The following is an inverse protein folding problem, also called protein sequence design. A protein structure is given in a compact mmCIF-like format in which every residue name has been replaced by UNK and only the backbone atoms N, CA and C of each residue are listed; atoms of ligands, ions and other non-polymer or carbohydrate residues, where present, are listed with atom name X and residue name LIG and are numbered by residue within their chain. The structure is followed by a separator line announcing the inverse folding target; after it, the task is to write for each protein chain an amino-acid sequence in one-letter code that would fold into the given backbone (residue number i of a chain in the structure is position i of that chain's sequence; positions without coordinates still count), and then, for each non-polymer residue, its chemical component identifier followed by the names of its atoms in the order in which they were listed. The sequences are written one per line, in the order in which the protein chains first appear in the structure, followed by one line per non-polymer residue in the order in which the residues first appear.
data_IF_992760309320
#
_entry.id   IF_992760309320
#
_cell.length_a   1.000
_cell.length_b   1.000
_cell.length_c   1.000
_cell.angle_alpha   90.00
_cell.angle_beta   90.00
_cell.angle_gamma   90.00
#
_symmetry.space_group_name_H-M   'P 1'
#
loop_
_entity.id
_entity.type
_entity.pdbx_description
1 polymer ?
#
# COMPACT_ATOMS: atom_id res chain seq x y z
N UNK A 1 13.62 5.47 -23.15
CA UNK A 1 11.98 5.26 -22.90
C UNK A 1 11.58 6.58 -21.07
N UNK A 2 11.05 7.58 -21.00
CA UNK A 2 10.79 8.28 -20.08
C UNK A 2 9.96 7.87 -18.93
N UNK A 3 10.70 6.94 -18.08
CA UNK A 3 9.32 6.76 -17.20
C UNK A 3 8.47 7.73 -16.40
N UNK A 4 7.58 8.22 -17.41
CA UNK A 4 6.88 9.72 -16.70
C UNK A 4 5.45 9.11 -15.44
N UNK A 5 5.51 9.50 -14.69
CA UNK A 5 4.73 9.42 -13.93
C UNK A 5 4.20 8.48 -12.83
N UNK A 6 4.46 8.43 -11.71
CA UNK A 6 4.01 7.79 -10.26
C UNK A 6 2.48 8.86 -10.09
N UNK A 7 1.26 8.47 -10.50
CA UNK A 7 0.34 9.36 -10.48
C UNK A 7 -0.54 8.12 -9.10
N UNK A 8 0.16 8.35 -8.45
CA UNK A 8 -0.03 7.61 -6.83
C UNK A 8 0.54 7.92 -5.71
N UNK A 9 1.22 8.74 -5.78
CA UNK A 9 1.73 9.89 -4.69
C UNK A 9 0.97 10.90 -4.07
N UNK A 10 -0.12 11.08 -4.86
CA UNK A 10 -0.74 12.22 -4.26
C UNK A 10 -1.91 11.63 -3.72
N UNK A 11 -2.55 10.40 -4.48
CA UNK A 11 -3.97 9.72 -3.80
C UNK A 11 -3.30 8.92 -2.31
N UNK A 12 -2.49 8.10 -2.27
CA UNK A 12 -1.36 8.17 -1.44
C UNK A 12 -1.39 8.85 -0.01
N UNK A 13 -1.02 10.20 -0.08
CA UNK A 13 -0.69 11.01 0.72
C UNK A 13 -2.30 12.02 1.27
N UNK A 14 -3.30 11.82 0.95
CA UNK A 14 -4.73 12.03 0.89
C UNK A 14 -4.95 10.56 1.86
N UNK A 15 -4.90 9.19 1.49
CA UNK A 15 -5.21 7.85 1.93
C UNK A 15 -4.63 8.10 3.34
N UNK A 16 -2.98 8.55 3.68
CA UNK A 16 -2.47 8.51 4.43
C UNK A 16 -2.85 9.59 5.42
N UNK A 17 -3.29 10.10 5.73
CA UNK A 17 -4.27 11.42 6.51
C UNK A 17 -4.84 10.46 7.42
N UNK A 18 -5.36 9.53 7.13
CA UNK A 18 -6.58 8.62 8.15
C UNK A 18 -5.32 7.95 9.38
N UNK A 19 -4.04 7.95 9.11
CA UNK A 19 -3.28 7.94 10.52
C UNK A 19 -2.72 8.95 10.75
N UNK A 20 -3.16 10.04 10.58
CA UNK A 20 -2.61 11.41 10.84
C UNK A 20 -3.24 12.39 11.98
N UNK A 21 -2.85 13.37 13.11
CA UNK A 21 -2.99 14.10 13.27
C UNK A 21 -3.90 15.30 12.24
N UNK A 22 -5.17 15.92 12.53
CA UNK A 22 -5.73 16.77 11.39
C UNK A 22 -4.79 18.15 11.68
N UNK A 23 -4.28 18.25 10.05
CA UNK A 23 -3.48 19.58 9.81
C UNK A 23 -1.92 18.72 9.51
N UNK A 24 -1.63 17.61 9.99
CA UNK A 24 -0.09 17.19 9.72
C UNK A 24 0.05 16.35 8.57
N UNK A 25 0.97 16.57 8.01
CA UNK A 25 1.52 15.35 6.35
C UNK A 25 2.56 15.12 6.89
N UNK A 26 2.29 13.78 6.49
CA UNK A 26 3.75 13.00 6.42
C UNK A 26 4.58 12.99 5.58
N UNK A 27 5.75 13.32 5.66
CA UNK A 27 6.58 13.55 4.86
C UNK A 27 6.82 12.65 3.93
N UNK A 28 7.52 13.02 2.32
CA UNK A 28 7.83 11.89 1.52
C UNK A 28 9.09 12.01 1.31
N UNK A 29 9.36 10.80 1.42
CA UNK A 29 11.27 10.28 1.35
C UNK A 29 11.69 9.57 -0.24
N UNK A 30 12.70 9.84 -0.58
CA UNK A 30 13.71 9.78 -1.60
C UNK A 30 14.31 8.53 -1.60
N UNK A 31 14.01 7.68 -2.41
CA UNK A 31 14.92 6.41 -2.25
C UNK A 31 16.35 6.12 -3.62
N UNK A 32 16.86 5.47 -3.11
CA UNK A 32 18.18 5.27 -3.96
C UNK A 32 17.70 5.23 -5.25
N UNK A 33 17.00 5.11 -5.73
CA UNK A 33 16.45 4.60 -7.33
C UNK A 33 15.83 5.83 -7.70
N UNK A 34 15.83 7.22 -6.70
CA UNK A 34 15.97 8.32 -7.47
C UNK A 34 14.26 8.92 -7.11
N UNK A 35 13.28 8.00 -6.95
CA UNK A 35 12.09 8.07 -6.86
C UNK A 35 11.88 8.61 -5.36
N UNK A 36 10.42 9.49 -5.47
CA UNK A 36 9.95 9.66 -4.10
C UNK A 36 8.51 8.87 -3.42
N UNK A 37 8.42 8.83 -2.41
CA UNK A 37 7.44 7.68 -1.56
C UNK A 37 7.18 8.38 -0.19
N UNK A 38 5.88 8.46 0.11
CA UNK A 38 5.16 8.96 0.81
C UNK A 38 5.13 7.87 2.38
N UNK A 39 5.57 8.74 3.17
CA UNK A 39 5.49 8.14 4.55
C UNK A 39 4.14 7.75 5.05
N UNK A 40 4.08 6.60 5.78
CA UNK A 40 2.46 6.26 6.31
C UNK A 40 2.02 5.18 5.73
N UNK A 41 2.40 4.77 4.19
CA UNK A 41 1.79 3.82 3.71
C UNK A 41 1.36 2.41 4.33
N UNK A 42 2.22 2.02 5.19
CA UNK A 42 2.57 0.94 5.54
C UNK A 42 1.71 1.03 6.81
N UNK A 43 1.51 2.06 7.44
CA UNK A 43 0.27 2.41 8.60
C UNK A 43 -0.77 2.25 8.38
N UNK A 44 -1.29 3.20 7.11
CA UNK A 44 -2.49 3.17 7.02
C UNK A 44 -2.86 1.69 5.84
N UNK A 45 -2.27 1.18 5.39
CA UNK A 45 -2.32 -0.54 4.79
C UNK A 45 -3.14 -1.25 5.86
N UNK A 46 -1.96 -1.40 7.34
CA UNK A 46 -2.75 -1.78 8.42
C UNK A 46 -3.90 -1.35 9.28
N UNK A 47 -4.10 -0.10 9.03
CA UNK A 47 -5.35 0.22 9.23
C UNK A 47 -6.39 -0.71 8.35
N UNK A 48 -6.35 -0.51 7.15
CA UNK A 48 -7.30 -0.79 6.24
C UNK A 48 -7.70 -1.89 6.10
N UNK A 49 -6.39 -2.70 6.21
CA UNK A 49 -6.27 -4.41 6.95
C UNK A 49 -7.31 -4.27 7.90
N UNK A 50 -7.23 -3.76 9.11
CA UNK A 50 -7.98 -4.33 9.94
C UNK A 50 -9.66 -3.55 10.24
N UNK A 51 -9.55 -2.24 9.22
CA UNK A 51 -11.20 -2.46 8.47
C UNK A 51 -11.63 -3.75 7.53
N UNK A 52 -11.39 -4.16 6.94
CA UNK A 52 -11.50 -4.86 6.19
C UNK A 52 -11.87 -6.12 6.67
N UNK A 53 -11.24 -6.35 7.66
CA UNK A 53 -11.35 -7.29 8.75
C UNK A 53 -12.70 -7.38 9.34
N UNK A 54 -12.39 -5.93 10.08
CA UNK A 54 -13.85 -6.10 10.44
C UNK A 54 -15.30 -5.64 9.33
N UNK A 55 -15.34 -6.06 8.43
CA UNK A 55 -16.49 -6.41 7.47
C UNK A 55 -16.25 -5.32 6.12
N UNK A 56 -15.85 -4.11 6.28
CA UNK A 56 -15.69 -2.83 5.68
C UNK A 56 -15.49 -2.95 4.01
N UNK A 57 -15.66 -2.68 2.91
CA UNK A 57 -15.87 -3.08 1.26
C UNK A 57 -15.87 -1.93 0.38
N UNK A 58 -15.45 -2.11 -0.78
CA UNK A 58 -15.19 -0.91 -1.58
C UNK A 58 -13.85 0.05 -1.60
N UNK A 59 -14.35 1.22 -0.79
CA UNK A 59 -13.29 2.06 -0.81
C UNK A 59 -12.37 1.71 0.17
N UNK A 60 -12.47 0.73 0.74
CA UNK A 60 -11.07 0.25 1.59
C UNK A 60 -9.80 -0.67 0.61
N UNK A 61 -11.25 -1.60 -0.19
CA UNK A 61 -10.35 -2.19 -1.31
C UNK A 61 -9.40 -1.82 -2.23
N UNK A 62 -10.34 -0.54 -2.13
CA UNK A 62 -9.74 0.44 -3.77
C UNK A 62 -8.56 1.05 -3.04
N UNK A 63 -7.82 1.32 -1.74
CA UNK A 63 -6.65 1.94 -1.34
C UNK A 63 -5.80 0.83 -0.99
N UNK A 64 -6.66 -0.63 -0.61
CA UNK A 64 -5.60 -1.43 -0.46
C UNK A 64 -4.96 -1.44 -1.61
N UNK A 65 -6.04 -1.68 -2.71
CA UNK A 65 -4.65 -1.50 -3.93
C UNK A 65 -4.11 -0.78 -4.75
N UNK A 66 -4.54 0.53 -4.52
CA UNK A 66 -3.37 1.83 -4.58
C UNK A 66 -2.31 2.32 -3.38
N UNK A 67 -2.31 1.04 -2.78
CA UNK A 67 -0.52 1.03 -2.08
C UNK A 67 0.17 0.13 -2.65
N UNK A 68 -0.79 -0.79 -3.34
CA UNK A 68 0.73 -2.21 -3.78
C UNK A 68 1.80 -1.48 -4.52
N UNK A 69 1.95 -1.18 -5.52
CA UNK A 69 3.04 -0.32 -6.10
C UNK A 69 4.23 0.34 -5.07
N UNK A 70 3.58 0.83 -4.33
CA UNK A 70 4.41 1.69 -3.25
C UNK A 70 4.93 0.24 -2.16
N UNK A 71 3.94 -0.19 -2.01
CA UNK A 71 4.10 -1.74 -0.97
C UNK A 71 5.40 -2.36 -1.52
N UNK A 72 5.52 -2.96 -3.17
CA UNK A 72 6.25 -3.76 -3.61
C UNK A 72 7.65 -3.06 -3.94
N UNK A 73 7.91 -1.51 -4.05
CA UNK A 73 8.67 -0.66 -4.56
C UNK A 73 9.96 -0.61 -2.68
N UNK A 74 9.29 -0.49 -1.55
CA UNK A 74 9.70 -0.12 -0.61
C UNK A 74 10.22 -1.78 0.11
N UNK A 75 9.95 -2.85 -0.67
CA UNK A 75 10.12 -4.19 -0.26
C UNK A 75 9.47 -4.70 0.69
N UNK A 76 8.27 -4.50 1.25
CA UNK A 76 7.12 -5.11 2.02
C UNK A 76 7.40 -6.70 1.79
N UNK A 77 7.20 -6.89 0.68
CA UNK A 77 6.95 -8.70 0.31
C UNK A 77 8.12 -9.03 -0.06
N UNK A 78 9.72 -8.27 0.47
CA UNK A 78 11.01 -8.92 0.45
C UNK A 78 10.85 -9.57 2.30
N UNK A 79 10.21 -8.92 2.71
CA UNK A 79 10.18 -9.49 4.14
C UNK A 79 9.38 -10.69 4.79
N UNK A 80 8.19 -10.71 4.07
CA UNK A 80 7.43 -12.00 3.60
C UNK A 80 6.43 -12.21 2.34
N UNK A 81 7.22 -12.87 1.48
CA UNK A 81 6.71 -13.29 0.48
C UNK A 81 4.99 -13.04 0.47
N UNK A 82 4.30 -12.44 -0.59
CA UNK A 82 3.01 -12.90 -1.25
C UNK A 82 2.51 -13.98 -0.75
N UNK A 83 3.21 -15.53 -1.02
CA UNK A 83 2.29 -16.25 -0.77
C UNK A 83 2.11 -16.21 1.03
N UNK A 84 3.04 -15.92 1.93
CA UNK A 84 3.27 -16.11 3.08
C UNK A 84 1.75 -14.94 3.15
N UNK A 85 1.85 -14.23 2.89
CA UNK A 85 0.67 -12.82 2.95
C UNK A 85 -0.74 -13.43 2.65
N UNK A 86 -0.92 -14.54 1.90
CA UNK A 86 -2.20 -15.48 1.20
C UNK A 86 -2.38 -16.54 2.08
N UNK A 87 -1.57 -17.17 3.10
CA UNK A 87 -1.68 -18.59 3.47
C UNK A 87 -2.01 -18.16 4.82
N UNK A 88 -2.20 -16.98 5.40
CA UNK A 88 -2.81 -16.31 6.55
C UNK A 88 -4.84 -16.88 6.73
N UNK A 89 -4.77 -16.84 7.73
CA UNK A 89 -6.23 -16.65 8.21
C UNK A 89 -6.84 -15.09 8.03
N UNK A 90 -5.94 -14.14 7.83
CA UNK A 90 -6.15 -12.87 7.81
C UNK A 90 -6.50 -12.40 6.41
N UNK A 91 -8.11 -11.94 6.63
CA UNK A 91 -8.84 -11.78 5.64
C UNK A 91 -8.31 -10.80 4.86
N UNK A 92 -7.87 -9.35 5.23
CA UNK A 92 -7.39 -8.60 4.69
C UNK A 92 -5.83 -8.77 3.96
N UNK A 93 -5.05 -9.45 4.77
CA UNK A 93 -3.73 -9.77 4.62
C UNK A 93 -3.74 -10.39 2.99
N UNK A 94 -4.55 -11.76 2.96
CA UNK A 94 -5.30 -12.19 1.66
C UNK A 94 -5.27 -11.83 0.53
N UNK A 95 -6.46 -10.69 1.08
CA UNK A 95 -6.95 -9.77 -0.16
C UNK A 95 -5.92 -8.91 -0.61
N UNK A 96 -5.15 -8.07 0.28
CA UNK A 96 -3.57 -7.49 -0.24
C UNK A 96 -2.86 -8.21 -0.64
N UNK A 97 -2.41 -9.48 -0.53
CA UNK A 97 -1.37 -10.82 -1.46
C UNK A 97 -1.67 -10.87 -2.54
N UNK A 98 -3.24 -11.41 -2.80
CA UNK A 98 -3.75 -11.81 -4.07
C UNK A 98 -3.70 -10.63 -4.92
N UNK A 99 -4.05 -9.36 -4.94
CA UNK A 99 -3.59 -8.21 -5.97
C UNK A 99 -2.29 -8.01 -5.54
N UNK A 100 -1.14 -8.27 -4.44
CA UNK A 100 -0.13 -7.58 -4.72
C UNK A 100 0.44 -8.83 -5.68
N UNK A 101 0.12 -10.30 -6.03
CA UNK A 101 0.30 -11.43 -6.86
C UNK A 101 -0.31 -10.76 -8.04
N UNK A 102 -1.27 -10.62 -8.27
CA UNK A 102 -1.95 -10.02 -9.71
C UNK A 102 -1.13 -9.21 -10.28
N UNK A 103 -0.41 -8.20 -9.31
CA UNK A 103 0.33 -6.55 -9.68
C UNK A 103 1.83 -7.38 -10.30
N UNK A 104 2.23 -8.21 -9.71
CA UNK A 104 3.61 -8.35 -9.75
C UNK A 104 3.60 -9.12 -10.91
N UNK A 105 2.61 -10.44 -11.58
CA UNK A 105 2.65 -10.89 -12.74
C UNK A 105 2.11 -10.01 -14.14
N UNK A 106 1.74 -8.48 -13.87
CA UNK A 106 1.59 -7.73 -14.83
C UNK A 106 2.65 -6.86 -14.92
N UNK A 107 3.76 -6.97 -14.35
CA UNK A 107 4.99 -5.64 -14.41
C UNK A 107 5.45 -6.89 -15.64
#
# INVERSE_FOLDING_TARGET
MRMSTINGTHELSEINQKVVQDGEVLPQVRLKDGSQVQTGTVATMLHNISLYNAGARGEVEQELVLAIPTLVKVGLFDLFTVEEWINGENAGRRFLGEKAKAYLASQ
#
